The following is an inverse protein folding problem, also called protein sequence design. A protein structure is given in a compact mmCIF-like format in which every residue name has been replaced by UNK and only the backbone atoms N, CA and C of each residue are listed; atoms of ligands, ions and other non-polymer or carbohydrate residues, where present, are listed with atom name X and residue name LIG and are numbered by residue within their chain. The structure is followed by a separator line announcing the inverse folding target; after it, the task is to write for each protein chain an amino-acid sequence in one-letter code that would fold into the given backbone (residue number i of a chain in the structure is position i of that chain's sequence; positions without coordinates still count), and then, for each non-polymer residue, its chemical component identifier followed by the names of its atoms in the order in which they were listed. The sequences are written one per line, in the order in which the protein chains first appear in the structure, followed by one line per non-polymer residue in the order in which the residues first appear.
data_IF_976572874803
#
_entry.id   IF_976572874803
#
_cell.length_a   1.000
_cell.length_b   1.000
_cell.length_c   1.000
_cell.angle_alpha   90.00
_cell.angle_beta   90.00
_cell.angle_gamma   90.00
#
_symmetry.space_group_name_H-M   'P 1'
#
loop_
_entity.id
_entity.type
_entity.pdbx_description
1 polymer ?
#
# COMPACT_ATOMS: atom_id res chain seq x y z
N UNK A 1 4.27 -21.69 -20.54
CA UNK A 1 4.04 -19.95 -20.54
C UNK A 1 2.94 -19.69 -19.85
N UNK A 2 2.74 -18.60 -19.10
CA UNK A 2 2.37 -17.96 -17.97
C UNK A 2 0.75 -17.50 -18.78
N UNK A 3 -0.72 -18.15 -19.04
CA UNK A 3 -1.77 -17.46 -19.16
C UNK A 3 -2.01 -15.70 -18.80
N UNK A 4 -1.55 -14.88 -19.04
CA UNK A 4 -1.92 -13.36 -18.81
C UNK A 4 -3.55 -13.25 -19.36
N UNK A 5 -4.38 -12.16 -18.16
CA UNK A 5 -5.30 -11.50 -18.44
C UNK A 5 -5.18 -10.70 -19.65
N UNK A 6 -6.27 -10.87 -20.70
CA UNK A 6 -6.09 -10.03 -22.08
C UNK A 6 -6.41 -8.56 -21.32
N UNK A 7 -6.81 -7.80 -20.78
CA UNK A 7 -6.88 -6.77 -20.10
C UNK A 7 -5.56 -5.81 -19.14
N UNK A 8 -5.42 -4.74 -18.87
CA UNK A 8 -4.66 -4.50 -17.49
C UNK A 8 -6.09 -3.07 -16.87
N UNK A 9 -5.54 -3.08 -15.10
CA UNK A 9 -6.96 -2.29 -14.58
C UNK A 9 -5.97 -1.05 -14.63
N UNK A 10 -5.73 0.51 -14.97
CA UNK A 10 -5.31 1.57 -14.31
C UNK A 10 -6.14 2.43 -13.83
N UNK A 11 -5.99 2.16 -12.55
CA UNK A 11 -6.78 3.17 -11.18
C UNK A 11 -5.97 4.22 -11.06
N UNK A 12 -6.56 5.84 -11.18
CA UNK A 12 -6.01 6.99 -10.56
C UNK A 12 -6.67 7.36 -9.85
N UNK A 13 -6.36 8.06 -9.00
CA UNK A 13 -6.86 8.94 -7.82
C UNK A 13 -7.03 10.21 -8.34
N UNK A 14 -7.50 11.45 -8.59
CA UNK A 14 -8.03 12.63 -8.58
C UNK A 14 -8.67 13.30 -7.41
N UNK A 15 -8.23 14.45 -6.86
CA UNK A 15 -8.77 15.44 -5.89
C UNK A 15 -9.26 16.74 -6.75
N UNK A 16 -10.23 17.00 -6.20
CA UNK A 16 -11.06 18.72 -6.77
C UNK A 16 -11.30 19.06 -5.96
N UNK A 17 -11.35 20.76 -6.18
CA UNK A 17 -11.96 21.18 -4.50
C UNK A 17 -13.73 21.96 -5.01
N UNK A 18 -14.26 21.21 -4.01
CA UNK A 18 -15.74 21.27 -4.43
C UNK A 18 -15.80 23.07 -3.61
N UNK A 19 -17.07 23.74 -4.45
CA UNK A 19 -17.61 24.45 -4.16
C UNK A 19 -18.57 24.77 -2.39
N UNK A 20 -18.64 25.06 -1.16
CA UNK A 20 -19.41 24.31 -0.02
C UNK A 20 -20.57 25.29 -0.36
N UNK A 21 -21.62 24.42 -0.84
CA UNK A 21 -23.08 25.13 -0.72
C UNK A 21 -23.42 24.64 0.48
N UNK A 22 -24.59 25.41 1.38
CA UNK A 22 -25.47 25.04 2.43
C UNK A 22 -25.63 23.34 2.52
N UNK A 23 -26.42 23.13 1.31
CA UNK A 23 -26.84 21.82 1.06
C UNK A 23 -25.88 20.48 1.10
N UNK A 24 -24.81 21.10 0.45
CA UNK A 24 -23.70 20.01 0.35
C UNK A 24 -22.91 19.92 1.99
N UNK A 25 -22.60 21.23 2.63
CA UNK A 25 -22.63 21.19 3.75
C UNK A 25 -23.12 20.26 4.85
N UNK A 26 -24.37 20.73 4.91
CA UNK A 26 -25.61 20.23 5.63
C UNK A 26 -25.71 18.78 5.52
N UNK A 27 -25.81 17.87 4.19
CA UNK A 27 -25.80 17.02 3.93
C UNK A 27 -24.47 15.97 4.17
N UNK A 28 -23.36 17.00 4.35
CA UNK A 28 -22.19 16.34 4.76
C UNK A 28 -22.13 15.97 6.45
N UNK A 29 -22.67 16.84 7.43
CA UNK A 29 -22.28 16.67 8.61
C UNK A 29 -23.62 15.71 8.90
N UNK A 30 -24.72 15.83 8.42
CA UNK A 30 -25.41 14.51 8.65
C UNK A 30 -24.73 12.90 8.43
N UNK A 31 -24.32 13.31 7.39
CA UNK A 31 -23.60 11.90 7.26
C UNK A 31 -22.45 11.59 8.18
N UNK A 32 -22.06 12.17 8.24
CA UNK A 32 -20.76 12.39 9.65
C UNK A 32 -20.89 11.65 11.21
N UNK A 33 -21.88 12.47 11.16
CA UNK A 33 -22.93 12.72 12.74
C UNK A 33 -22.80 10.61 12.82
N UNK A 34 -23.86 10.29 11.74
CA UNK A 34 -24.46 8.87 11.29
C UNK A 34 -22.81 8.07 11.77
N UNK A 35 -22.24 8.40 10.97
CA UNK A 35 -20.97 7.38 10.67
C UNK A 35 -20.21 7.49 11.96
N UNK A 36 -19.82 8.13 12.47
CA UNK A 36 -19.91 8.79 14.00
C UNK A 36 -20.08 7.78 15.08
N UNK A 37 -21.43 7.79 15.06
CA UNK A 37 -22.54 6.87 15.65
C UNK A 37 -22.42 5.49 15.79
N UNK A 38 -22.33 5.31 14.56
CA UNK A 38 -22.17 3.81 14.11
C UNK A 38 -20.77 3.14 14.42
N UNK A 39 -19.78 3.94 14.57
CA UNK A 39 -18.47 3.46 14.64
C UNK A 39 -18.11 3.10 15.82
N UNK A 40 -18.66 3.69 16.65
CA UNK A 40 -18.32 2.26 18.22
C UNK A 40 -19.06 1.87 18.44
N UNK A 41 -20.27 1.56 18.06
CA UNK A 41 -20.79 0.20 18.52
C UNK A 41 -20.78 -0.63 17.28
N UNK A 42 -20.43 -0.91 16.15
CA UNK A 42 -19.65 -1.84 14.89
C UNK A 42 -18.14 -2.38 15.62
N UNK A 43 -17.26 -1.06 16.33
CA UNK A 43 -16.07 -1.59 16.66
C UNK A 43 -16.28 -2.26 18.01
N UNK A 44 -17.35 -1.89 18.87
CA UNK A 44 -17.95 -3.19 20.28
C UNK A 44 -17.97 -4.38 19.72
N UNK A 45 -19.67 -4.34 18.93
CA UNK A 45 -19.09 -5.83 18.10
C UNK A 45 -18.38 -6.68 17.50
N UNK A 46 -17.71 -6.39 17.33
CA UNK A 46 -16.55 -6.67 16.64
C UNK A 46 -15.41 -6.98 17.48
N UNK A 47 -15.28 -6.58 18.44
CA UNK A 47 -14.22 -6.80 19.35
C UNK A 47 -14.67 -8.04 20.33
N UNK A 48 -15.98 -7.86 20.93
CA UNK A 48 -17.04 -8.55 21.24
C UNK A 48 -16.98 -9.84 20.67
N UNK A 49 -17.56 -10.05 19.01
CA UNK A 49 -17.06 -11.10 18.11
C UNK A 49 -16.26 -12.31 17.82
N UNK A 50 -15.36 -11.07 17.23
CA UNK A 50 -14.12 -11.95 16.90
C UNK A 50 -13.01 -10.96 17.34
N UNK A 51 -12.51 -10.39 18.66
CA UNK A 51 -11.52 -10.22 19.27
C UNK A 51 -10.84 -11.17 20.08
N UNK A 52 -10.00 -10.68 21.23
CA UNK A 52 -9.08 -11.47 21.61
C UNK A 52 -9.61 -12.90 22.33
N UNK A 53 -10.85 -12.92 22.98
CA UNK A 53 -11.60 -13.83 23.50
C UNK A 53 -11.81 -15.23 22.36
N UNK A 54 -12.05 -14.49 21.06
CA UNK A 54 -12.83 -15.41 20.50
C UNK A 54 -11.80 -15.17 18.86
N UNK A 55 -10.52 -15.46 19.09
CA UNK A 55 -10.01 -15.76 18.31
C UNK A 55 -9.73 -17.16 17.25
N UNK A 56 -10.76 -18.06 17.70
CA UNK A 56 -10.88 -19.20 16.78
C UNK A 56 -12.17 -19.19 15.38
N UNK A 57 -12.62 -17.90 16.40
CA UNK A 57 -14.03 -17.95 15.13
C UNK A 57 -13.77 -17.25 13.89
N UNK A 58 -13.88 -17.90 12.87
CA UNK A 58 -13.79 -17.68 11.22
C UNK A 58 -14.33 -16.25 11.28
N UNK A 59 -13.51 -14.93 10.58
CA UNK A 59 -13.32 -13.60 9.95
C UNK A 59 -13.15 -13.58 8.48
N UNK A 60 -15.04 -12.84 8.33
CA UNK A 60 -14.53 -12.63 6.87
C UNK A 60 -13.11 -11.77 6.26
N UNK A 61 -12.48 -12.44 4.94
CA UNK A 61 -11.27 -11.84 4.97
C UNK A 61 -11.37 -11.74 3.56
N UNK A 62 -12.72 -12.00 2.44
CA UNK A 62 -12.74 -11.24 1.26
C UNK A 62 -13.63 -10.47 1.45
N UNK A 63 -13.87 -9.79 0.41
CA UNK A 63 -15.08 -8.73 0.13
C UNK A 63 -16.54 -9.25 0.08
N UNK A 64 -16.81 -10.51 -0.45
CA UNK A 64 -18.04 -10.77 -1.00
C UNK A 64 -18.42 -10.93 1.24
N UNK A 65 -17.48 -11.63 1.84
CA UNK A 65 -17.85 -12.24 3.19
C UNK A 65 -18.23 -11.02 3.93
N UNK A 66 -17.53 -10.05 3.78
CA UNK A 66 -17.77 -9.34 4.50
C UNK A 66 -18.71 -7.67 4.29
N UNK A 67 -19.05 -8.06 2.81
CA UNK A 67 -20.87 -7.29 2.50
C UNK A 67 -21.49 -8.36 2.99
N UNK A 68 -22.20 -9.96 2.96
CA UNK A 68 -22.57 -10.41 3.79
C UNK A 68 -22.68 -9.83 4.76
N UNK A 69 -21.53 -9.83 5.87
CA UNK A 69 -21.33 -9.76 7.18
C UNK A 69 -22.04 -8.23 7.97
N UNK A 70 -22.21 -6.93 6.70
CA UNK A 70 -21.96 -5.81 6.71
C UNK A 70 -23.53 -5.92 6.98
N UNK A 71 -24.54 -6.47 5.49
CA UNK A 71 -25.68 -6.25 5.58
C UNK A 71 -26.65 -7.06 5.99
N UNK A 72 -26.31 -8.44 6.82
CA UNK A 72 -26.89 -9.59 6.62
C UNK A 72 -27.03 -9.53 8.60
N UNK A 73 -26.09 -8.65 9.04
CA UNK A 73 -25.78 -8.85 10.63
C UNK A 73 -25.62 -7.26 10.94
N UNK A 74 -24.80 -6.46 10.58
CA UNK A 74 -24.38 -5.00 11.07
C UNK A 74 -25.44 -4.38 10.87
N UNK A 75 -26.31 -4.21 9.50
CA UNK A 75 -27.22 -3.61 9.32
C UNK A 75 -28.65 -3.69 9.87
N UNK A 76 -28.94 -4.79 10.09
CA UNK A 76 -30.45 -5.17 10.96
C UNK A 76 -29.84 -4.76 12.39
N UNK A 77 -29.03 -4.67 12.91
CA UNK A 77 -28.50 -4.61 14.43
C UNK A 77 -28.63 -3.04 14.84
N UNK A 78 -27.73 -2.54 13.38
CA UNK A 78 -27.85 -0.98 13.51
C UNK A 78 -29.19 -0.20 13.62
N UNK A 79 -29.93 -0.85 12.70
CA UNK A 79 -31.52 -0.46 12.78
C UNK A 79 -32.38 -0.52 14.02
N UNK A 80 -32.08 -1.64 14.01
CA UNK A 80 -33.08 -1.96 15.61
C UNK A 80 -32.52 -1.39 16.76
N UNK A 81 -31.14 -0.88 17.02
CA UNK A 81 -30.66 -0.46 18.11
C UNK A 81 -30.26 0.64 18.24
N UNK A 82 -29.88 1.32 17.36
CA UNK A 82 -29.99 2.63 16.83
C UNK A 82 -30.85 4.12 16.48
N UNK A 83 -32.00 2.96 15.94
CA UNK A 83 -33.13 4.01 15.35
C UNK A 83 -34.44 3.13 15.75
N UNK A 84 -34.27 2.01 16.26
CA UNK A 84 -35.78 1.47 16.40
C UNK A 84 -36.28 0.75 15.06
N UNK A 85 -35.81 0.50 14.27
CA UNK A 85 -36.42 -0.05 12.49
C UNK A 85 -36.23 -1.10 12.11
N UNK A 86 -37.16 -1.96 11.70
CA UNK A 86 -37.16 -3.39 11.06
C UNK A 86 -36.32 -3.39 10.00
N UNK A 87 -36.71 -2.15 8.82
CA UNK A 87 -36.09 -1.90 7.64
C UNK A 87 -35.31 -0.44 6.99
N UNK A 88 -34.82 -0.47 6.74
CA UNK A 88 -34.14 0.37 6.25
C UNK A 88 -34.82 1.58 5.67
N UNK A 89 -34.68 2.65 6.51
CA UNK A 89 -35.35 4.17 5.77
C UNK A 89 -34.00 4.93 5.82
N UNK A 90 -33.92 5.63 4.65
CA UNK A 90 -33.01 7.01 4.55
C UNK A 90 -32.82 7.85 4.53
N UNK A 91 -34.36 8.52 5.09
CA UNK A 91 -34.70 10.08 5.77
C UNK A 91 -34.26 9.85 7.37
N UNK A 92 -34.75 8.58 8.33
CA UNK A 92 -34.65 8.48 9.72
C UNK A 92 -32.81 8.28 9.58
N UNK A 93 -32.24 7.30 8.97
CA UNK A 93 -31.38 6.73 9.51
C UNK A 93 -29.93 8.15 9.31
N UNK A 94 -30.80 9.08 7.79
CA UNK A 94 -29.47 10.42 7.82
C UNK A 94 -28.35 10.04 6.84
N UNK A 95 -28.14 8.62 6.39
CA UNK A 95 -26.76 8.87 4.65
C UNK A 95 -28.31 7.37 4.23
N UNK A 96 -27.05 7.30 2.85
CA UNK A 96 -27.84 6.34 2.04
C UNK A 96 -26.77 5.05 2.45
N UNK A 97 -28.01 4.28 2.54
CA UNK A 97 -27.84 2.44 2.59
C UNK A 97 -26.26 1.93 1.76
N UNK A 98 -25.81 2.73 1.18
CA UNK A 98 -25.18 1.58 0.23
C UNK A 98 -23.49 2.67 0.48
N UNK A 99 -23.93 3.85 1.09
CA UNK A 99 -22.56 4.43 1.40
C UNK A 99 -22.04 4.09 2.67
N UNK A 100 -23.14 3.54 4.20
CA UNK A 100 -22.66 2.89 4.54
C UNK A 100 -22.28 1.63 4.89
N UNK A 101 -23.58 0.81 3.85
CA UNK A 101 -23.02 -0.83 4.24
C UNK A 101 -21.65 -0.99 2.99
N UNK A 102 -21.87 -0.38 1.97
CA UNK A 102 -20.59 -0.87 0.66
C UNK A 102 -18.96 -0.58 1.00
N UNK A 103 -19.12 1.10 1.60
CA UNK A 103 -17.87 1.61 1.90
C UNK A 103 -17.55 1.90 3.31
N UNK A 104 -18.53 2.11 4.45
CA UNK A 104 -18.04 2.81 5.57
C UNK A 104 -18.02 1.59 6.69
N UNK A 105 -18.90 0.28 6.57
CA UNK A 105 -18.84 -0.56 7.38
C UNK A 105 -17.28 -1.77 6.14
N UNK A 106 -17.75 -1.90 5.25
CA UNK A 106 -16.76 -2.52 4.65
C UNK A 106 -14.76 -1.99 5.16
N UNK A 107 -14.95 -1.20 5.21
CA UNK A 107 -13.66 -0.16 6.02
C UNK A 107 -13.39 -0.32 6.84
N UNK A 108 -14.70 -0.53 7.88
CA UNK A 108 -14.50 -0.92 9.38
C UNK A 108 -13.58 -2.40 9.51
N UNK A 109 -14.28 -3.23 8.87
CA UNK A 109 -14.04 -4.71 8.67
C UNK A 109 -13.22 -4.82 8.32
N UNK A 110 -12.09 -4.14 7.31
CA UNK A 110 -11.24 -4.50 6.75
C UNK A 110 -9.72 -4.03 7.61
N UNK A 111 -10.18 -3.22 8.24
CA UNK A 111 -9.20 -2.81 9.28
C UNK A 111 -9.27 -3.21 10.38
N UNK A 112 -10.61 -3.89 11.21
CA UNK A 112 -10.42 -4.80 11.91
C UNK A 112 -10.24 -6.32 11.35
N UNK A 113 -10.26 -6.18 10.66
CA UNK A 113 -9.25 -7.69 10.00
C UNK A 113 -7.73 -7.75 9.99
N UNK A 114 -7.22 -6.71 9.50
CA UNK A 114 -5.92 -6.42 9.75
C UNK A 114 -5.08 -6.37 11.09
N UNK A 115 -6.39 -5.56 12.15
CA UNK A 115 -5.91 -6.15 13.30
C UNK A 115 -5.78 -7.19 14.01
N UNK A 116 -6.87 -7.74 13.23
CA UNK A 116 -7.01 -9.70 13.98
C UNK A 116 -5.76 -10.43 13.51
N UNK A 117 -5.18 -10.04 12.43
CA UNK A 117 -3.65 -10.97 11.81
C UNK A 117 -2.59 -10.87 13.10
N UNK A 118 -2.21 -9.01 13.28
CA UNK A 118 -1.59 -9.01 14.35
C UNK A 118 -1.93 -9.70 15.34
N UNK A 119 -3.61 -9.50 16.11
CA UNK A 119 -3.92 -10.20 17.24
C UNK A 119 -3.47 -12.00 17.21
N UNK A 120 -3.85 -12.76 16.11
CA UNK A 120 -3.47 -13.98 16.00
C UNK A 120 -2.19 -14.19 16.12
N UNK A 121 -1.08 -13.11 15.72
CA UNK A 121 0.22 -13.06 15.69
C UNK A 121 1.07 -12.73 17.33
N UNK A 122 0.29 -12.27 17.66
CA UNK A 122 0.44 -11.89 18.83
C UNK A 122 0.30 -12.64 20.06
N UNK A 123 -0.88 -13.62 19.62
CA UNK A 123 -1.26 -14.65 20.90
C UNK A 123 -0.41 -15.54 20.81
N UNK A 124 -0.02 -16.16 19.88
CA UNK A 124 1.06 -17.20 19.54
C UNK A 124 2.55 -16.58 20.08
N UNK A 125 2.83 -15.03 21.01
CA UNK A 125 4.26 -14.89 21.21
C UNK A 125 4.24 -15.44 22.97
N UNK A 126 5.33 -15.77 23.00
CA UNK A 126 5.77 -16.25 24.58
C UNK A 126 5.32 -15.67 25.64
N UNK A 127 4.98 -15.86 26.67
CA UNK A 127 4.84 -14.91 28.18
C UNK A 127 6.31 -14.57 28.35
N UNK A 128 7.49 -14.22 28.39
CA UNK A 128 8.48 -13.45 28.15
C UNK A 128 8.06 -12.52 27.35
N UNK A 129 7.83 -12.41 25.75
CA UNK A 129 7.74 -11.68 24.92
C UNK A 129 6.69 -10.59 24.99
N UNK A 130 5.28 -11.51 25.70
CA UNK A 130 4.18 -10.56 26.03
C UNK A 130 4.38 -9.33 27.19
N UNK A 131 5.19 -9.87 28.58
CA UNK A 131 5.88 -9.04 29.29
C UNK A 131 6.78 -7.81 29.10
N UNK A 132 7.76 -8.58 27.65
CA UNK A 132 8.72 -7.38 27.51
C UNK A 132 7.95 -6.15 26.49
N UNK A 133 6.70 -6.80 25.60
CA UNK A 133 5.77 -5.66 25.30
C UNK A 133 5.70 -4.40 25.84
N UNK A 134 4.86 -5.22 26.80
CA UNK A 134 4.29 -4.57 27.94
C UNK A 134 5.12 -3.63 28.82
N UNK A 135 5.86 -3.82 29.18
CA UNK A 135 7.22 -2.96 29.66
C UNK A 135 8.04 -2.32 28.30
N UNK A 136 7.57 -2.05 27.36
CA UNK A 136 8.14 -1.37 26.60
C UNK A 136 9.78 -1.63 26.15
N UNK A 137 10.32 -2.67 27.12
CA UNK A 137 11.74 -3.24 26.62
C UNK A 137 12.37 -2.62 25.03
N UNK A 138 11.85 -2.66 24.58
CA UNK A 138 12.35 -2.26 23.16
C UNK A 138 11.95 -0.95 22.12
N UNK A 139 11.13 -0.12 23.03
CA UNK A 139 10.83 1.27 23.24
C UNK A 139 9.69 1.35 21.78
N UNK A 140 9.22 0.04 21.45
CA UNK A 140 7.95 -0.37 20.48
C UNK A 140 6.70 0.41 21.01
N UNK A 141 6.41 0.55 22.33
CA UNK A 141 5.29 0.43 23.49
C UNK A 141 5.34 1.53 24.38
N UNK A 142 5.28 2.66 23.85
CA UNK A 142 5.86 3.93 24.91
C UNK A 142 5.04 4.14 25.93
N UNK A 143 2.94 3.49 25.31
CA UNK A 143 1.92 3.58 26.10
C UNK A 143 1.62 2.67 27.41
N UNK A 144 2.88 1.41 27.18
CA UNK A 144 2.69 0.41 28.23
C UNK A 144 1.31 -0.17 27.68
N UNK A 145 0.98 -0.29 26.25
CA UNK A 145 -0.52 -0.95 26.11
C UNK A 145 -0.55 -2.18 26.36
N UNK A 146 -1.57 -3.19 26.67
CA UNK A 146 -1.45 -4.82 26.38
C UNK A 146 -1.27 -4.83 25.77
N UNK A 147 -0.67 -6.60 25.19
CA UNK A 147 -0.08 -6.91 23.80
C UNK A 147 -1.30 -6.91 22.93
N UNK A 148 -2.58 -7.32 23.33
CA UNK A 148 -3.69 -7.65 22.02
C UNK A 148 -4.51 -6.22 21.56
N UNK A 149 -3.85 -5.04 22.37
CA UNK A 149 -4.40 -3.43 22.00
C UNK A 149 -3.06 -3.54 20.67
N UNK A 150 -2.14 -3.97 20.39
CA UNK A 150 -0.69 -3.75 19.23
C UNK A 150 -1.90 -3.82 18.02
N UNK A 151 -2.04 -2.35 17.62
CA UNK A 151 -2.60 -2.28 16.18
C UNK A 151 -4.12 -2.03 16.28
N UNK A 152 -4.70 -2.43 17.61
CA UNK A 152 -5.98 -1.88 17.39
C UNK A 152 -6.80 -0.51 17.17
N UNK A 153 -7.80 -1.24 16.89
CA UNK A 153 -8.40 0.76 16.25
C UNK A 153 -8.82 1.48 17.46
N UNK A 154 -8.67 2.65 17.45
CA UNK A 154 -9.17 3.34 18.47
C UNK A 154 -10.78 3.61 18.59
N UNK A 155 -11.59 3.58 19.45
CA UNK A 155 -12.63 4.08 19.57
C UNK A 155 -12.89 6.08 19.74
N UNK A 156 -13.48 6.37 18.52
CA UNK A 156 -14.22 7.52 18.54
C UNK A 156 -13.99 8.21 19.96
N UNK A 157 -13.84 9.44 19.96
CA UNK A 157 -13.44 10.13 21.42
C UNK A 157 -15.08 11.31 21.41
N UNK A 158 -15.23 11.81 22.33
CA UNK A 158 -16.56 12.73 21.66
C UNK A 158 -15.89 14.23 20.94
N UNK A 159 -15.04 14.55 21.29
CA UNK A 159 -14.22 15.53 20.27
C UNK A 159 -13.29 15.21 18.81
N UNK A 160 -13.55 13.80 18.57
CA UNK A 160 -13.10 12.95 17.44
C UNK A 160 -14.15 12.61 16.46
N UNK A 161 -14.29 13.60 15.13
CA UNK A 161 -14.94 13.17 14.08
C UNK A 161 -14.20 12.80 12.98
N UNK A 162 -14.85 12.12 12.35
CA UNK A 162 -14.30 11.71 11.25
C UNK A 162 -14.65 13.17 10.00
N UNK A 163 -14.20 13.43 8.80
CA UNK A 163 -13.63 14.17 7.80
C UNK A 163 -14.07 13.57 6.49
N UNK A 164 -14.45 12.49 6.29
CA UNK A 164 -14.61 11.81 4.99
C UNK A 164 -15.73 10.62 4.92
N UNK A 165 -16.86 11.09 4.06
CA UNK A 165 -17.77 10.18 3.09
C UNK A 165 -17.26 9.78 2.37
N UNK A 166 -17.33 8.30 1.90
CA UNK A 166 -17.29 7.74 0.85
C UNK A 166 -18.29 7.18 0.12
N UNK A 167 -18.64 6.96 -0.87
CA UNK A 167 -19.83 6.60 -2.03
C UNK A 167 -19.01 5.86 -3.05
N UNK A 168 -20.31 4.67 -3.09
CA UNK A 168 -19.78 3.76 -4.21
C UNK A 168 -20.11 4.35 -5.47
N UNK A 169 -19.82 4.66 -6.82
CA UNK A 169 -20.18 4.92 -8.05
C UNK A 169 -21.31 4.16 -8.19
N UNK A 170 -21.22 3.01 -8.63
CA UNK A 170 -22.62 2.18 -9.03
C UNK A 170 -23.20 2.48 -10.15
N UNK A 171 -21.74 3.49 -11.21
CA UNK A 171 -22.75 3.74 -12.17
C UNK A 171 -23.39 5.06 -12.21
N UNK A 172 -23.39 5.73 -11.08
CA UNK A 172 -24.43 6.54 -10.90
C UNK A 172 -23.47 7.74 -10.59
N UNK A 173 -22.17 7.92 -10.55
CA UNK A 173 -21.48 8.86 -10.37
C UNK A 173 -21.21 8.92 -11.75
N UNK A 174 -21.44 10.41 -12.48
CA UNK A 174 -20.57 10.70 -13.87
C UNK A 174 -20.96 12.55 -13.74
N UNK A 175 -19.72 12.62 -14.36
CA UNK A 175 -19.52 14.04 -15.15
C UNK A 175 -20.41 15.06 -15.90
N UNK A 176 -21.09 16.02 -15.62
CA UNK A 176 -22.35 16.09 -16.27
C UNK A 176 -21.63 17.68 -17.35
N UNK A 177 -20.72 18.53 -16.80
CA UNK A 177 -19.59 19.21 -17.74
C UNK A 177 -18.44 19.52 -17.20
N UNK A 178 -18.01 20.57 -17.24
CA UNK A 178 -16.70 21.19 -17.17
C UNK A 178 -16.33 21.29 -15.58
N UNK A 179 -17.40 21.88 -15.14
CA UNK A 179 -17.28 21.91 -13.61
C UNK A 179 -18.47 21.45 -12.67
N UNK A 180 -19.64 20.58 -12.80
CA UNK A 180 -19.94 19.90 -12.31
C UNK A 180 -20.23 18.24 -12.67
N UNK A 181 -20.42 17.67 -11.63
CA UNK A 181 -20.38 16.14 -11.18
C UNK A 181 -21.10 15.55 -10.52
N UNK A 182 -22.38 14.68 -11.28
CA UNK A 182 -23.07 13.67 -10.61
C UNK A 182 -22.73 12.73 -9.37
N UNK A 183 -23.36 13.17 -7.93
CA UNK A 183 -22.91 12.05 -7.13
C UNK A 183 -23.75 11.33 -6.57
N UNK A 184 -24.01 9.91 -6.27
CA UNK A 184 -25.14 9.46 -5.30
C UNK A 184 -24.92 10.03 -4.43
N UNK A 185 -26.16 10.11 -3.79
CA UNK A 185 -26.93 10.73 -2.25
C UNK A 185 -26.74 12.33 -2.63
N UNK A 186 -25.39 12.70 -2.93
CA UNK A 186 -25.09 14.38 -3.18
C UNK A 186 -25.80 14.92 -4.17
N UNK A 187 -26.43 14.21 -5.41
CA UNK A 187 -27.08 15.12 -6.35
C UNK A 187 -25.71 15.54 -7.46
N UNK A 188 -26.21 16.65 -7.80
CA UNK A 188 -25.01 17.49 -8.68
C UNK A 188 -24.64 18.18 -7.74
N UNK A 189 -22.70 18.31 -7.94
CA UNK A 189 -21.95 18.85 -7.16
C UNK A 189 -21.29 19.89 -8.08
N UNK A 190 -20.86 20.92 -7.63
CA UNK A 190 -19.77 21.74 -8.57
C UNK A 190 -18.58 21.62 -7.72
N UNK A 191 -17.38 21.67 -8.76
CA UNK A 191 -15.89 21.57 -8.65
C UNK A 191 -15.46 22.99 -9.07
N UNK A 192 -14.34 23.06 -8.43
CA UNK A 192 -13.58 23.77 -8.96
C UNK A 192 -12.84 24.24 -10.55
N UNK A 193 -12.50 22.96 -10.59
CA UNK A 193 -11.27 22.63 -11.27
C UNK A 193 -12.19 22.13 -12.71
N UNK A 194 -11.61 22.45 -14.04
CA UNK A 194 -12.19 21.78 -15.20
C UNK A 194 -11.92 19.93 -15.25
N UNK A 195 -13.03 19.41 -15.09
CA UNK A 195 -13.16 18.23 -15.46
C UNK A 195 -13.72 17.65 -16.57
N UNK A 196 -14.23 18.47 -17.67
CA UNK A 196 -14.34 17.45 -18.87
C UNK A 196 -13.81 16.51 -19.65
N UNK A 197 -12.37 16.46 -19.43
CA UNK A 197 -11.82 15.08 -20.13
C UNK A 197 -11.46 14.09 -19.68
N UNK A 198 -12.41 14.03 -18.43
CA UNK A 198 -12.81 12.92 -17.68
C UNK A 198 -14.05 11.97 -17.58
N UNK A 199 -14.88 13.02 -18.54
CA UNK A 199 -16.52 12.26 -18.73
C UNK A 199 -16.70 11.38 -18.92
N UNK A 200 -15.51 10.28 -20.12
CA UNK A 200 -15.79 8.85 -20.44
C UNK A 200 -15.46 8.06 -19.53
N UNK A 201 -14.60 8.04 -18.54
CA UNK A 201 -13.57 7.45 -18.16
C UNK A 201 -14.64 6.90 -16.60
N UNK A 202 -14.79 5.68 -16.52
CA UNK A 202 -15.39 4.84 -15.47
C UNK A 202 -15.11 5.28 -14.06
N UNK A 203 -15.98 5.49 -13.49
CA UNK A 203 -15.80 6.46 -12.10
C UNK A 203 -16.15 5.12 -11.05
N UNK A 204 -15.19 4.70 -10.54
CA UNK A 204 -15.23 3.15 -9.27
C UNK A 204 -15.97 3.48 -8.03
N UNK A 205 -15.37 5.37 -7.05
CA UNK A 205 -15.51 5.65 -5.86
C UNK A 205 -15.34 6.39 -5.82
N UNK A 206 -16.22 7.70 -5.23
CA UNK A 206 -16.18 9.17 -5.05
C UNK A 206 -15.82 9.64 -3.28
N UNK A 207 -15.55 10.27 -2.93
CA UNK A 207 -15.19 10.94 -1.17
C UNK A 207 -15.32 12.29 -1.30
N UNK A 208 -15.89 12.46 -0.59
CA UNK A 208 -16.30 13.96 -0.05
C UNK A 208 -15.46 14.17 1.29
N UNK A 209 -14.37 14.84 1.04
CA UNK A 209 -13.41 15.14 2.23
C UNK A 209 -13.36 16.55 2.79
N UNK A 210 -13.51 16.92 4.42
CA UNK A 210 -13.66 18.01 4.72
C UNK A 210 -11.94 18.53 5.20
N UNK A 211 -11.31 19.31 5.20
CA UNK A 211 -9.93 19.86 4.89
C UNK A 211 -9.91 20.35 6.52
N UNK A 212 -9.04 20.58 6.85
CA UNK A 212 -8.73 21.74 8.41
C UNK A 212 -8.79 22.85 8.20
N UNK A 213 -8.75 23.45 7.26
CA UNK A 213 -9.51 24.70 6.74
C UNK A 213 -10.75 24.75 6.10
N UNK A 214 -11.62 23.86 7.03
CA UNK A 214 -13.23 24.01 6.45
C UNK A 214 -13.51 23.58 5.17
N UNK A 215 -12.55 24.04 4.32
CA UNK A 215 -12.60 23.72 2.39
C UNK A 215 -13.05 22.07 2.25
N UNK A 216 -13.96 21.55 0.96
CA UNK A 216 -13.91 20.96 0.91
C UNK A 216 -13.85 19.89 -0.45
N UNK A 217 -12.64 18.60 -0.55
CA UNK A 217 -12.48 18.32 -1.71
C UNK A 217 -13.62 17.13 -1.83
N UNK A 218 -13.61 16.78 -3.58
CA UNK A 218 -13.61 15.65 -4.24
C UNK A 218 -12.39 14.57 -4.54
N UNK A 219 -12.61 13.89 -3.94
CA UNK A 219 -11.83 12.90 -4.15
C UNK A 219 -12.59 11.55 -4.87
N UNK A 220 -12.10 11.32 -6.32
CA UNK A 220 -12.97 10.36 -7.75
C UNK A 220 -11.48 9.49 -7.88
N UNK A 221 -11.86 8.29 -7.67
CA UNK A 221 -11.29 7.15 -8.23
C UNK A 221 -11.84 6.44 -9.64
N UNK A 222 -10.97 6.64 -10.35
CA UNK A 222 -11.08 6.28 -11.96
C UNK A 222 -10.71 5.15 -12.39
N UNK A 223 -11.17 4.54 -13.32
CA UNK A 223 -10.73 2.82 -13.67
C UNK A 223 -10.79 3.05 -15.50
N UNK A 224 -9.36 3.00 -15.98
CA UNK A 224 -9.41 3.12 -16.80
C UNK A 224 -9.32 1.16 -17.74
N UNK A 225 -9.83 0.73 -18.43
CA UNK A 225 -9.55 -0.74 -18.75
C UNK A 225 -9.04 -0.56 -20.14
N UNK A 226 -7.71 -1.60 -20.08
CA UNK A 226 -6.65 -1.15 -21.31
C UNK A 226 -6.62 -2.85 -21.62
N UNK A 227 -6.55 -2.83 -23.24
CA UNK A 227 -5.96 -4.28 -23.61
C UNK A 227 -4.44 -4.23 -23.29
N UNK A 228 -4.26 -5.88 -23.52
CA UNK A 228 -3.18 -6.18 -22.73
C UNK A 228 -2.35 -6.55 -24.46
N UNK A 229 -1.03 -5.61 -24.61
CA UNK A 229 -0.12 -5.74 -25.54
C UNK A 229 0.21 -7.20 -25.36
N UNK A 230 0.64 -7.81 -26.71
CA UNK A 230 1.57 -8.79 -27.10
C UNK A 230 2.74 -8.68 -26.04
N UNK A 231 3.81 -9.45 -25.89
CA UNK A 231 4.98 -9.24 -25.50
C UNK A 231 5.92 -9.50 -26.76
N UNK A 232 6.42 -8.83 -27.38
CA UNK A 232 7.96 -8.71 -28.07
C UNK A 232 9.09 -8.92 -27.68
N UNK A 233 9.23 -7.70 -27.13
CA UNK A 233 10.50 -7.37 -26.33
C UNK A 233 10.17 -7.24 -24.58
N UNK A 234 11.01 -7.96 -23.50
CA UNK A 234 11.01 -8.62 -22.73
C UNK A 234 12.24 -8.22 -21.97
N UNK A 235 12.28 -7.55 -20.26
CA UNK A 235 13.32 -7.32 -19.65
C UNK A 235 13.21 -7.79 -17.79
N UNK A 236 14.53 -8.55 -17.55
CA UNK A 236 14.86 -8.71 -16.27
C UNK A 236 15.40 -7.49 -15.45
N UNK A 237 14.88 -6.69 -14.40
CA UNK A 237 15.75 -6.06 -13.81
C UNK A 237 15.83 -6.93 -11.78
N UNK A 238 17.01 -6.31 -11.85
CA UNK A 238 17.39 -6.72 -10.66
C UNK A 238 17.52 -5.31 -9.54
N UNK A 239 16.93 -5.41 -8.67
CA UNK A 239 17.14 -4.33 -7.43
C UNK A 239 18.48 -3.76 -7.12
N UNK A 240 19.02 -2.50 -7.92
CA UNK A 240 20.77 -2.27 -6.81
C UNK A 240 20.42 -1.52 -5.76
N UNK A 241 21.49 -1.21 -4.71
CA UNK A 241 21.53 0.26 -3.85
C UNK A 241 22.46 0.94 -3.85
N UNK A 242 23.82 0.60 -4.10
CA UNK A 242 25.02 0.96 -4.56
C UNK A 242 25.26 1.56 -5.24
N UNK A 243 26.07 2.95 -4.60
CA UNK A 243 26.39 4.01 -6.23
C UNK A 243 25.14 4.55 -6.55
N UNK A 244 23.42 4.83 -5.62
CA UNK A 244 22.70 5.10 -6.53
C UNK A 244 22.01 4.54 -7.95
N UNK A 245 22.72 3.42 -8.05
CA UNK A 245 22.17 2.35 -8.80
C UNK A 245 21.09 1.92 -8.20
N UNK A 246 19.84 1.90 -8.94
CA UNK A 246 18.47 1.51 -8.76
C UNK A 246 18.02 0.03 -9.53
N UNK A 247 18.58 -0.15 -10.57
CA UNK A 247 18.35 -1.16 -11.33
C UNK A 247 19.55 -2.04 -12.30
N UNK A 248 20.13 -3.10 -12.12
CA UNK A 248 20.54 -3.69 -12.94
C UNK A 248 19.24 -4.93 -14.28
N UNK A 249 19.92 -4.62 -15.42
CA UNK A 249 18.63 -5.65 -16.27
C UNK A 249 19.85 -7.15 -16.66
N UNK A 250 18.70 -7.32 -17.37
CA UNK A 250 19.17 -8.72 -17.84
C UNK A 250 20.28 -8.68 -19.62
N UNK A 251 20.01 -7.34 -19.96
CA UNK A 251 20.85 -6.95 -20.99
C UNK A 251 21.86 -6.31 -20.81
N UNK A 252 22.74 -6.54 -19.44
CA UNK A 252 23.23 -5.50 -18.84
C UNK A 252 23.36 -3.98 -18.90
N UNK A 253 22.20 -3.46 -19.10
CA UNK A 253 22.22 -2.19 -18.79
C UNK A 253 21.62 -1.85 -16.89
N UNK A 254 22.52 -0.64 -16.91
CA UNK A 254 22.58 -0.23 -15.39
C UNK A 254 21.52 1.22 -15.33
N UNK A 255 21.00 1.31 -14.38
CA UNK A 255 19.85 2.34 -14.34
C UNK A 255 20.57 3.22 -13.34
N UNK A 256 20.34 4.64 -12.80
CA UNK A 256 21.06 5.68 -11.83
C UNK A 256 19.51 5.99 -11.43
N UNK A 257 19.75 6.71 -10.54
CA UNK A 257 18.98 7.87 -9.67
C UNK A 257 19.93 8.87 -10.45
N UNK A 258 19.44 9.72 -11.14
CA UNK A 258 20.01 10.98 -11.28
C UNK A 258 20.60 11.64 -10.01
N UNK A 259 21.85 12.15 -10.30
CA UNK A 259 22.38 13.34 -9.75
C UNK A 259 22.16 14.18 -9.21
N UNK A 260 21.91 15.25 -9.69
CA UNK A 260 20.97 16.39 -9.55
C UNK A 260 19.92 15.82 -8.46
N UNK A 261 18.94 15.33 -9.40
CA UNK A 261 17.90 14.71 -8.34
C UNK A 261 18.04 14.12 -7.27
N UNK A 262 19.23 13.29 -7.27
CA UNK A 262 19.76 12.68 -5.87
C UNK A 262 20.24 14.10 -4.96
N UNK A 263 20.84 14.54 -5.15
CA UNK A 263 21.31 16.07 -4.64
C UNK A 263 20.12 17.02 -4.22
N UNK A 264 19.51 17.21 -4.53
CA UNK A 264 18.14 17.93 -4.71
C UNK A 264 17.80 17.27 -3.24
N UNK A 265 17.15 15.74 -3.64
CA UNK A 265 16.68 15.00 -2.35
C UNK A 265 17.50 15.39 -1.10
N UNK A 266 18.50 15.22 -1.41
CA UNK A 266 19.48 15.38 -0.03
C UNK A 266 19.52 16.65 0.68
N UNK A 267 19.44 17.76 0.02
CA UNK A 267 19.08 18.91 -0.06
C UNK A 267 18.06 19.32 1.19
N UNK A 268 17.11 18.54 0.25
CA UNK A 268 15.46 18.58 0.98
C UNK A 268 15.69 18.37 2.70
N UNK A 269 16.16 16.90 2.24
CA UNK A 269 16.36 15.86 4.07
C UNK A 269 16.94 16.66 4.63
N UNK A 270 17.92 17.30 4.37
CA UNK A 270 19.13 17.92 5.23
C UNK A 270 18.27 19.18 5.73
N UNK A 271 17.53 19.89 5.30
CA UNK A 271 16.59 21.29 5.94
C UNK A 271 15.50 20.39 6.53
N UNK A 272 15.17 19.43 6.19
CA UNK A 272 13.90 18.75 6.91
C UNK A 272 14.76 18.23 8.75
N UNK A 273 15.26 17.55 8.29
CA UNK A 273 16.20 17.11 10.00
C UNK A 273 16.37 18.20 10.40
N UNK A 274 17.13 19.51 9.79
CA UNK A 274 17.32 20.93 10.72
C UNK A 274 15.87 21.59 11.28
N UNK A 275 14.87 20.79 10.51
CA UNK A 275 13.79 21.83 10.90
C UNK A 275 13.08 21.03 11.94
N UNK A 276 13.35 19.56 12.16
CA UNK A 276 12.68 18.36 13.41
C UNK A 276 13.53 18.19 14.55
N UNK A 277 14.83 18.86 14.37
CA UNK A 277 15.61 19.08 15.81
C UNK A 277 15.34 20.28 16.23
N UNK A 278 14.71 21.65 15.30
CA UNK A 278 14.80 22.84 16.09
C UNK A 278 13.09 22.78 16.73
N UNK A 279 12.11 21.51 16.26
CA UNK A 279 11.48 21.65 16.85
C UNK A 279 10.83 20.60 18.07
N UNK A 280 12.03 19.76 18.26
CA UNK A 280 12.39 18.47 19.09
C UNK A 280 12.77 19.74 20.23
N UNK A 281 14.19 20.74 20.01
CA UNK A 281 14.57 21.26 21.32
C UNK A 281 13.65 22.05 21.58
N UNK A 282 12.50 22.56 20.98
CA UNK A 282 11.24 23.17 21.91
C UNK A 282 10.29 22.53 22.26
N UNK A 283 10.86 22.19 23.98
CA UNK A 283 9.86 20.93 24.79
C UNK A 283 9.04 22.27 25.24
N UNK A 284 9.14 23.56 25.78
CA UNK A 284 8.18 24.58 26.99
C UNK A 284 7.12 25.06 25.98
N UNK A 285 7.00 24.52 25.01
CA UNK A 285 6.05 25.39 23.99
C UNK A 285 4.73 24.11 23.94
N UNK A 286 3.42 24.41 24.22
CA UNK A 286 2.28 23.78 23.78
C UNK A 286 2.60 23.12 22.36
N UNK A 287 2.26 22.03 22.02
CA UNK A 287 2.33 21.60 20.63
C UNK A 287 1.24 22.14 19.68
N UNK A 288 -0.04 22.87 20.51
CA UNK A 288 -0.33 23.81 20.07
C UNK A 288 -0.14 25.21 19.42
N UNK A 289 0.92 25.34 19.81
CA UNK A 289 1.70 27.11 19.49
C UNK A 289 1.66 27.44 18.00
N UNK A 290 1.40 28.80 17.65
CA UNK A 290 1.18 28.61 15.88
C UNK A 290 3.27 28.67 15.66
N UNK A 291 4.40 28.99 16.58
CA UNK A 291 5.70 28.39 16.31
C UNK A 291 5.24 26.88 15.78
N UNK A 292 5.22 25.95 16.63
CA UNK A 292 5.01 25.03 16.38
C UNK A 292 4.67 24.30 14.87
N UNK A 293 3.10 24.61 15.52
CA UNK A 293 1.94 24.48 14.08
C UNK A 293 3.24 24.93 12.31
N UNK A 294 3.75 26.01 12.61
CA UNK A 294 4.21 26.77 11.64
C UNK A 294 5.31 25.59 11.31
N UNK A 295 6.35 25.03 12.24
CA UNK A 295 7.87 23.96 11.77
C UNK A 295 6.79 23.17 11.31
N UNK A 296 5.94 22.26 11.80
CA UNK A 296 5.28 21.15 11.35
C UNK A 296 4.41 21.32 10.02
N UNK A 297 4.07 22.79 9.61
CA UNK A 297 3.65 22.68 8.07
C UNK A 297 4.85 23.40 7.39
N UNK A 298 5.57 23.46 7.38
CA UNK A 298 7.38 23.82 6.62
C UNK A 298 8.16 22.22 6.38
N UNK A 299 8.30 21.29 8.04
CA UNK A 299 8.71 20.21 7.06
C UNK A 299 7.86 19.35 6.56
N UNK A 300 6.05 19.67 6.33
CA UNK A 300 5.27 18.84 5.78
C UNK A 300 5.87 19.20 4.02
N UNK A 301 5.83 20.37 4.11
CA UNK A 301 5.68 21.10 2.75
C UNK A 301 7.02 20.49 1.79
N UNK A 302 8.47 20.67 2.75
CA UNK A 302 9.41 20.28 2.47
C UNK A 302 9.41 18.88 2.41
N UNK A 303 9.04 17.91 3.20
CA UNK A 303 8.51 16.48 2.90
C UNK A 303 8.16 16.16 1.48
N UNK A 304 6.98 16.22 1.07
CA UNK A 304 6.19 16.57 0.01
C UNK A 304 6.75 16.77 -1.26
N UNK A 305 7.66 18.12 -1.02
CA UNK A 305 8.51 18.47 -2.52
C UNK A 305 9.29 17.45 -2.73
N UNK A 306 10.32 17.10 -1.49
CA UNK A 306 10.99 16.01 -1.37
C UNK A 306 10.51 14.52 -2.16
N UNK A 307 9.10 14.52 -1.81
CA UNK A 307 8.99 13.23 -2.39
C UNK A 307 8.59 13.28 -3.92
N UNK A 308 7.57 14.47 -4.07
CA UNK A 308 7.42 14.58 -5.52
C UNK A 308 8.92 14.88 -6.21
N UNK A 309 9.89 14.88 -6.40
CA UNK A 309 11.07 15.50 -7.03
C UNK A 309 11.19 13.56 -7.33
N UNK A 310 11.53 12.98 -6.35
CA UNK A 310 11.71 11.68 -6.06
C UNK A 310 10.85 10.38 -7.25
N UNK A 311 9.27 10.76 -6.97
CA UNK A 311 8.52 9.88 -7.76
C UNK A 311 8.41 10.41 -9.09
N UNK A 312 8.62 12.12 -9.36
CA UNK A 312 8.82 12.12 -10.71
C UNK A 312 9.94 10.89 -12.00
N UNK A 313 11.14 11.27 -11.10
CA UNK A 313 12.37 10.57 -11.63
C UNK A 313 11.73 9.23 -11.46
N UNK A 314 11.58 8.45 -10.67
CA UNK A 314 10.72 6.58 -10.68
C UNK A 314 9.69 7.03 -12.06
N UNK A 315 8.78 7.87 -12.05
CA UNK A 315 8.23 7.64 -13.22
C UNK A 315 8.78 7.86 -14.65
N UNK A 316 9.93 8.78 -14.72
CA UNK A 316 10.69 8.64 -15.98
C UNK A 316 11.66 7.48 -15.98
N UNK A 317 12.21 6.66 -15.62
CA UNK A 317 12.50 5.75 -15.66
C UNK A 317 11.75 4.34 -15.33
N UNK A 318 10.76 4.48 -15.10
CA UNK A 318 9.76 3.71 -15.41
C UNK A 318 8.74 3.67 -16.77
N UNK A 319 8.63 4.55 -16.92
CA UNK A 319 8.42 5.05 -18.73
C UNK A 319 9.23 4.48 -19.96
N UNK A 320 11.04 4.71 -19.25
CA UNK A 320 12.23 4.62 -20.27
C UNK A 320 12.17 3.05 -20.28
N UNK A 321 11.88 2.33 -19.34
CA UNK A 321 12.03 0.68 -19.33
C UNK A 321 11.07 0.08 -20.33
N UNK A 322 9.63 0.99 -20.08
CA UNK A 322 8.37 0.44 -20.96
C UNK A 322 8.34 1.00 -22.52
N UNK A 323 9.30 2.10 -23.09
CA UNK A 323 9.40 2.20 -24.28
C UNK A 323 10.12 1.05 -24.75
N UNK A 324 11.65 0.78 -23.96
CA UNK A 324 11.73 -0.33 -24.82
C UNK A 324 11.32 -1.97 -24.74
N UNK A 325 10.53 -1.82 -23.83
CA UNK A 325 10.10 -3.57 -23.48
C UNK A 325 8.17 -3.46 -22.99
N UNK A 326 7.71 -4.81 -23.28
CA UNK A 326 6.35 -5.00 -23.18
C UNK A 326 6.44 -5.49 -22.27
N UNK A 327 7.48 -6.66 -21.32
CA UNK A 327 7.33 -7.09 -20.15
C UNK A 327 8.41 -6.76 -19.22
N UNK A 328 8.45 -6.35 -18.30
CA UNK A 328 9.52 -5.86 -17.11
C UNK A 328 9.22 -7.03 -16.20
N UNK A 329 10.00 -7.73 -15.86
CA UNK A 329 10.43 -8.97 -14.76
C UNK A 329 10.73 -8.08 -13.63
N UNK A 330 10.56 -8.18 -12.21
CA UNK A 330 10.96 -7.39 -10.80
C UNK A 330 10.88 -8.31 -9.60
N UNK A 331 12.08 -8.21 -9.13
CA UNK A 331 11.78 -9.12 -7.54
C UNK A 331 10.58 -8.31 -6.90
N UNK A 332 9.91 -9.26 -6.24
CA UNK A 332 8.72 -8.88 -5.08
C UNK A 332 9.54 -8.98 -3.44
N UNK A 333 10.31 -7.02 -3.40
CA UNK A 333 11.30 -7.03 -2.50
C UNK A 333 10.17 -6.76 -1.22
N UNK A 334 10.73 -7.23 -0.35
CA UNK A 334 9.19 -7.07 0.95
C UNK A 334 10.43 -6.00 1.75
N UNK A 335 10.60 -4.47 1.65
CA UNK A 335 10.77 -3.74 1.92
C UNK A 335 10.95 -3.55 3.61
N UNK A 336 9.87 -4.45 4.44
CA UNK A 336 9.67 -3.96 6.04
C UNK A 336 10.70 -5.47 6.33
N UNK A 337 10.81 -6.44 5.88
CA UNK A 337 11.97 -7.30 6.12
C UNK A 337 13.53 -6.87 6.07
N UNK A 338 14.01 -5.79 4.92
CA UNK A 338 14.72 -5.63 5.06
C UNK A 338 15.16 -4.52 5.21
N UNK A 339 14.61 -3.80 5.90
CA UNK A 339 14.48 -2.75 7.33
C UNK A 339 14.58 -3.13 8.70
N UNK A 340 14.54 -4.51 8.97
CA UNK A 340 14.63 -4.97 10.14
C UNK A 340 15.89 -4.76 10.53
N UNK A 341 16.63 -4.39 12.42
CA UNK A 341 17.75 -3.79 12.89
C UNK A 341 18.30 -5.14 12.96
N UNK A 342 19.44 -5.38 12.71
CA UNK A 342 20.44 -6.11 13.14
C UNK A 342 20.50 -5.01 14.09
N UNK A 343 21.46 -5.86 15.84
CA UNK A 343 21.44 -4.96 16.84
C UNK A 343 23.30 -5.21 16.77
N UNK A 344 23.98 -5.51 15.59
CA UNK A 344 25.04 -5.98 15.91
C UNK A 344 26.03 -4.59 15.08
N UNK A 345 25.25 -4.20 14.06
CA UNK A 345 25.74 -3.01 13.01
C UNK A 345 25.20 -1.69 12.94
N UNK A 346 24.83 -1.11 14.04
CA UNK A 346 23.87 0.01 14.23
C UNK A 346 24.17 0.91 12.90
N UNK A 347 25.34 1.44 12.70
CA UNK A 347 26.03 2.81 11.86
C UNK A 347 25.60 2.10 10.84
N UNK A 348 25.80 0.84 10.17
CA UNK A 348 25.25 0.30 8.88
C UNK A 348 24.14 -0.32 8.54
N UNK A 349 23.27 0.11 9.70
CA UNK A 349 21.86 -0.05 9.34
C UNK A 349 21.72 1.17 8.95
N UNK A 350 21.92 2.19 9.86
CA UNK A 350 21.51 3.72 9.42
C UNK A 350 21.44 4.12 8.26
N UNK A 351 23.25 3.95 7.58
CA UNK A 351 23.07 3.98 6.00
C UNK A 351 22.10 3.17 5.49
N UNK A 352 21.98 2.24 5.90
CA UNK A 352 20.92 1.14 4.49
C UNK A 352 19.86 1.51 4.70
N UNK A 353 19.10 2.44 5.65
CA UNK A 353 18.34 2.86 6.28
C UNK A 353 17.88 3.93 5.39
N UNK A 354 18.73 4.95 5.15
CA UNK A 354 18.88 6.25 4.59
C UNK A 354 18.91 6.06 2.71
N UNK A 355 19.11 5.09 2.50
CA UNK A 355 19.14 4.58 0.88
C UNK A 355 17.57 4.23 0.57
N UNK A 356 17.47 2.70 1.79
CA UNK A 356 15.83 2.56 1.30
C UNK A 356 14.91 3.56 1.44
N UNK A 357 14.76 4.65 2.40
CA UNK A 357 13.97 5.58 1.98
C UNK A 357 14.32 6.64 1.30
N UNK A 358 15.29 6.53 1.18
CA UNK A 358 15.82 7.35 -0.63
C UNK A 358 15.11 6.54 -1.72
N UNK A 359 15.38 5.35 -1.72
CA UNK A 359 15.11 4.87 -3.26
C UNK A 359 13.82 4.21 -3.29
N UNK A 360 13.20 3.29 -2.25
CA UNK A 360 11.87 3.16 -2.11
C UNK A 360 11.61 2.12 -2.93
N UNK A 361 11.96 0.76 -3.01
CA UNK A 361 11.89 0.04 -4.08
C UNK A 361 10.57 -0.66 -3.84
N UNK A 362 9.40 -0.26 -3.16
CA UNK A 362 8.28 -0.60 -3.22
C UNK A 362 7.52 -0.02 -3.58
N UNK A 363 7.73 1.77 -3.35
CA UNK A 363 6.89 2.96 -4.45
C UNK A 363 7.43 2.63 -5.54
N UNK A 364 8.19 1.82 -6.07
CA UNK A 364 8.69 2.29 -7.53
C UNK A 364 8.09 0.95 -8.61
N UNK A 365 8.15 0.03 -7.32
CA UNK A 365 7.53 -1.08 -7.77
C UNK A 365 6.20 -0.98 -8.25
N UNK A 366 4.82 0.11 -7.21
CA UNK A 366 3.87 0.42 -7.51
C UNK A 366 3.82 1.46 -9.02
N UNK A 367 4.96 2.16 -9.04
CA UNK A 367 4.58 3.06 -10.00
C UNK A 367 5.50 2.43 -11.57
N UNK A 368 5.72 0.99 -11.19
CA UNK A 368 6.00 0.08 -12.56
C UNK A 368 4.96 -0.13 -12.80
N UNK A 369 4.12 -0.81 -11.99
CA UNK A 369 2.63 -1.50 -12.11
C UNK A 369 1.80 -0.22 -12.52
N UNK A 370 1.51 0.63 -11.93
CA UNK A 370 0.77 1.81 -12.42
C UNK A 370 1.16 2.07 -13.65
N UNK A 371 1.77 2.03 -14.60
CA UNK A 371 2.86 2.86 -15.83
C UNK A 371 2.53 1.58 -16.66
N UNK A 372 2.67 0.34 -16.35
CA UNK A 372 2.05 -1.19 -17.15
C UNK A 372 0.41 -0.86 -17.43
N UNK A 373 -0.04 -1.03 -16.64
CA UNK A 373 -1.28 -0.85 -16.40
C UNK A 373 -2.19 0.63 -16.98
N UNK A 374 -1.13 1.61 -17.23
CA UNK A 374 -2.04 2.58 -18.37
C UNK A 374 -1.59 2.25 -19.62
N UNK A 375 -0.12 1.94 -19.84
CA UNK A 375 0.29 1.27 -21.01
C UNK A 375 -0.31 0.19 -21.67
N UNK A 376 -1.25 -0.63 -21.26
CA UNK A 376 -1.23 -2.05 -21.57
C UNK A 376 -0.26 -3.19 -21.78
N UNK A 377 0.60 -2.78 -20.38
CA UNK A 377 2.26 -3.67 -20.91
C UNK A 377 2.25 -4.53 -19.39
N UNK A 378 2.79 -5.70 -19.42
CA UNK A 378 2.76 -6.51 -18.56
C UNK A 378 4.09 -6.48 -17.22
N UNK A 379 3.94 -6.50 -16.36
CA UNK A 379 5.03 -6.78 -15.00
C UNK A 379 4.33 -7.95 -14.01
N UNK A 380 5.72 -8.91 -13.72
CA UNK A 380 5.58 -10.19 -13.44
C UNK A 380 6.59 -9.17 -11.87
N UNK A 381 6.35 -9.48 -10.63
CA UNK A 381 7.33 -9.59 -9.57
C UNK A 381 7.32 -11.05 -9.36
N UNK A 382 8.36 -11.51 -9.04
CA UNK A 382 9.25 -12.53 -8.71
C UNK A 382 9.81 -12.68 -7.44
N UNK A 383 9.32 -14.07 -6.55
CA UNK A 383 9.85 -13.84 -5.69
C UNK A 383 11.17 -14.25 -4.98
N UNK A 384 11.29 -13.07 -3.92
CA UNK A 384 12.91 -12.88 -4.62
C UNK A 384 14.16 -13.71 -4.18
N UNK A 385 13.73 -14.84 -3.70
CA UNK A 385 14.34 -16.12 -3.02
C UNK A 385 15.64 -16.69 -3.68
N UNK A 386 16.89 -16.11 -3.01
CA UNK A 386 18.06 -16.91 -4.03
C UNK A 386 17.96 -16.42 -5.40
N UNK A 387 17.61 -15.55 -5.72
CA UNK A 387 17.72 -14.73 -6.92
C UNK A 387 18.97 -14.68 -7.23
N UNK A 388 20.26 -14.48 -6.44
CA UNK A 388 21.84 -13.97 -6.44
C UNK A 388 22.30 -14.96 -6.40
N UNK A 389 21.90 -15.78 -5.93
CA UNK A 389 22.52 -17.01 -5.19
C UNK A 389 22.57 -18.46 -6.19
N UNK A 390 22.13 -18.41 -6.81
CA UNK A 390 21.62 -19.90 -7.74
C UNK A 390 22.34 -19.14 -8.73
N UNK A 391 23.59 -19.77 -10.34
CA UNK A 391 23.80 -19.26 -11.06
C UNK A 391 23.09 -19.82 -12.26
N UNK A 392 22.70 -18.38 -12.87
CA UNK A 392 21.44 -18.59 -14.13
C UNK A 392 21.64 -19.96 -14.97
N UNK A 393 21.21 -20.05 -15.40
CA UNK A 393 20.41 -21.42 -15.92
C UNK A 393 20.93 -22.99 -15.71
N UNK A 394 21.35 -22.89 -14.40
CA UNK A 394 21.77 -24.37 -13.70
C UNK A 394 20.45 -24.49 -12.28
N UNK A 395 21.12 -25.40 -11.08
CA UNK A 395 20.40 -25.38 -10.39
C UNK A 395 21.58 -25.14 -8.87
N UNK A 396 22.98 -24.46 -9.43
CA UNK A 396 23.77 -24.66 -8.40
C UNK A 396 23.21 -23.32 -7.56
N UNK A 397 23.80 -23.80 -6.36
CA UNK A 397 23.69 -22.44 -5.41
C UNK A 397 24.61 -22.46 -4.50
N UNK A 398 25.35 -21.12 -4.71
CA UNK A 398 26.27 -20.22 -4.11
C UNK A 398 26.28 -19.57 -3.05
N UNK A 399 26.48 -19.59 -1.31
CA UNK A 399 26.26 -18.35 -0.69
C UNK A 399 27.76 -17.61 -0.92
N UNK A 400 27.37 -16.25 -1.45
CA UNK A 400 28.15 -14.82 -1.09
C UNK A 400 28.15 -13.86 -0.22
N UNK A 401 29.03 -13.37 -0.04
CA UNK A 401 29.01 -11.48 0.78
C UNK A 401 28.55 -11.22 0.12
N UNK A 402 27.66 -10.01 0.71
CA UNK A 402 26.80 -9.00 -0.39
C UNK A 402 27.68 -7.93 -0.55
N UNK A 403 28.79 -7.62 0.07
CA UNK A 403 30.18 -7.12 -0.97
C UNK A 403 30.82 -7.65 -2.25
N UNK A 404 30.60 -9.12 -1.84
CA UNK A 404 30.99 -10.03 -3.66
C UNK A 404 30.12 -9.31 -4.82
N UNK A 405 30.68 -9.29 -5.81
CA UNK A 405 30.05 -8.44 -6.68
C UNK A 405 30.53 -9.62 -8.22
N UNK A 406 31.42 -10.27 -8.03
CA UNK A 406 32.02 -11.26 -9.04
C UNK A 406 32.64 -12.94 -8.24
N UNK A 407 32.10 -13.70 -8.78
CA UNK A 407 33.15 -14.92 -8.26
C UNK A 407 32.98 -16.14 -9.52
N UNK A 408 34.29 -16.87 -9.10
CA UNK A 408 34.42 -18.13 -10.14
C UNK A 408 33.69 -19.17 -9.62
N UNK A 409 32.27 -19.35 -11.27
CA UNK A 409 31.61 -20.54 -10.65
C UNK A 409 32.07 -21.47 -10.35
N UNK A 410 31.83 -22.78 -9.34
CA UNK A 410 32.89 -23.64 -8.85
C UNK A 410 32.28 -24.82 -9.79
N UNK A 411 31.11 -24.62 -10.63
CA UNK A 411 30.24 -25.47 -11.30
C UNK A 411 30.90 -25.85 -12.79
N UNK A 412 30.75 -24.14 -13.12
CA UNK A 412 31.32 -24.25 -14.87
C UNK A 412 32.48 -23.39 -15.19
N UNK A 413 33.21 -22.85 -14.11
CA UNK A 413 34.71 -22.35 -13.73
C UNK A 413 34.58 -20.93 -14.75
N UNK A 414 33.32 -20.76 -14.77
CA UNK A 414 32.77 -19.25 -15.42
C UNK A 414 33.05 -18.19 -14.37
N UNK A 415 33.40 -16.79 -14.86
CA UNK A 415 33.09 -15.68 -13.60
C UNK A 415 31.81 -14.89 -13.91
N UNK A 416 31.33 -15.18 -13.27
CA UNK A 416 29.45 -14.82 -12.82
C UNK A 416 29.82 -13.37 -12.01
N UNK A 417 28.80 -12.34 -12.72
CA UNK A 417 28.44 -10.98 -12.44
C UNK A 417 26.97 -11.37 -11.98
N UNK A 418 27.06 -10.95 -10.71
CA UNK A 418 26.02 -11.07 -9.31
C UNK A 418 24.87 -10.60 -9.72
N UNK A 419 24.42 -9.37 -10.00
CA UNK A 419 23.40 -8.59 -10.49
C UNK A 419 22.71 -8.88 -11.62
N UNK A 420 23.94 -9.44 -12.75
CA UNK A 420 23.27 -9.77 -14.44
C UNK A 420 22.98 -10.94 -14.04
N UNK A 421 23.51 -11.85 -13.19
CA UNK A 421 22.85 -13.49 -12.94
C UNK A 421 21.48 -13.07 -12.05
N UNK A 422 21.45 -12.43 -11.27
CA UNK A 422 20.07 -12.47 -10.41
C UNK A 422 18.93 -11.91 -11.98
N UNK A 423 19.45 -10.83 -12.71
CA UNK A 423 18.04 -10.31 -12.94
C UNK A 423 17.94 -11.26 -14.45
N UNK A 424 18.85 -11.82 -15.23
CA UNK A 424 19.02 -12.83 -15.91
C UNK A 424 17.41 -14.42 -15.34
N UNK A 425 18.20 -14.79 -13.69
CA UNK A 425 17.39 -15.42 -13.18
C UNK A 425 15.81 -15.04 -13.47
N UNK A 426 15.47 -13.86 -12.40
CA UNK A 426 14.05 -12.65 -12.61
C UNK A 426 13.55 -13.05 -14.35
N UNK A 427 14.10 -12.82 -15.14
CA UNK A 427 13.36 -12.60 -16.44
C UNK A 427 13.07 -14.50 -16.27
N UNK A 428 14.37 -15.08 -16.49
CA UNK A 428 13.95 -16.99 -16.92
C UNK A 428 12.35 -17.17 -15.51
N UNK A 429 12.71 -17.21 -14.08
CA UNK A 429 11.77 -17.43 -13.72
C UNK A 429 10.09 -17.00 -13.66
N UNK A 430 10.13 -15.80 -14.06
CA UNK A 430 9.24 -14.67 -14.52
C UNK A 430 8.62 -15.15 -15.64
N UNK A 431 9.12 -15.74 -16.60
CA UNK A 431 8.57 -16.59 -18.16
C UNK A 431 8.05 -18.06 -17.37
N UNK A 432 8.92 -18.56 -16.90
CA UNK A 432 8.76 -20.01 -15.84
C UNK A 432 8.64 -20.15 -15.00
N UNK A 433 8.18 -19.53 -13.97
CA UNK A 433 7.80 -20.28 -12.70
C UNK A 433 8.41 -21.88 -11.77
N UNK A 434 7.96 -22.88 -13.10
CA UNK A 434 8.51 -23.85 -12.30
C UNK A 434 10.10 -24.03 -12.32
N UNK A 435 10.91 -22.75 -12.98
CA UNK A 435 12.17 -22.88 -12.50
C UNK A 435 13.15 -22.80 -11.38
N UNK A 436 11.96 -21.55 -10.74
CA UNK A 436 12.70 -20.62 -9.35
C UNK A 436 12.88 -21.98 -8.38
N UNK A 437 14.22 -21.75 -8.02
CA UNK A 437 14.48 -22.91 -6.96
C UNK A 437 13.91 -22.64 -5.40
N UNK A 438 13.48 -21.94 -4.95
CA UNK A 438 12.02 -22.27 -4.03
C UNK A 438 10.83 -23.67 -4.54
N UNK A 439 10.80 -23.49 -5.40
CA UNK A 439 9.39 -24.44 -6.48
C UNK A 439 10.58 -25.98 -6.27
N UNK A 440 11.44 -26.09 -7.13
CA UNK A 440 12.02 -27.09 -6.69
C UNK A 440 12.59 -27.77 -5.51
N UNK A 441 12.82 -26.79 -4.52
CA UNK A 441 13.40 -27.39 -3.26
C UNK A 441 12.24 -27.62 -2.56
N UNK A 442 10.96 -26.93 -2.33
CA UNK A 442 9.52 -27.44 -2.03
C UNK A 442 8.98 -28.64 -2.88
N UNK A 443 9.72 -28.68 -3.76
CA UNK A 443 8.99 -30.21 -4.66
C UNK A 443 10.35 -31.25 -3.94
N UNK A 444 11.10 -31.06 -3.68
CA UNK A 444 12.22 -32.29 -3.41
C UNK A 444 11.20 -32.08 -1.86
N UNK A 445 11.31 -31.46 -0.42
CA UNK A 445 10.86 -31.43 0.09
C UNK A 445 9.22 -32.22 0.62
N UNK A 446 8.53 -32.48 -0.67
CA UNK A 446 7.01 -32.67 -0.59
C UNK A 446 7.65 -34.24 -1.22
N UNK A 447 7.87 -34.64 -1.54
CA UNK A 447 8.53 -36.29 -2.50
C UNK A 447 9.13 -36.82 -1.17
N UNK A 448 10.18 -36.30 -0.40
CA UNK A 448 10.52 -36.85 1.03
C UNK A 448 9.98 -36.79 2.20
N UNK A 449 8.22 -36.97 1.80
CA UNK A 449 7.18 -36.89 3.02
C UNK A 449 7.36 -35.50 3.91
N UNK A 450 8.76 -34.32 3.89
CA UNK A 450 8.48 -33.73 5.32
C UNK A 450 7.88 -32.53 5.02
N UNK A 451 6.87 -32.11 3.74
CA UNK A 451 6.04 -31.06 3.96
C UNK A 451 4.20 -32.03 3.14
N UNK A 452 3.39 -31.29 3.59
CA UNK A 452 2.13 -31.76 2.99
C UNK A 452 1.92 -31.52 1.69
N UNK A 453 2.28 -30.55 1.01
CA UNK A 453 2.30 -29.74 -0.20
C UNK A 453 2.87 -28.68 -0.25
N UNK A 454 3.65 -28.88 -1.70
CA UNK A 454 4.72 -28.27 -2.55
C UNK A 454 3.95 -26.71 -2.76
N UNK A 455 4.79 -26.06 -2.87
CA UNK A 455 4.23 -24.74 -3.21
C UNK A 455 4.01 -24.82 -4.69
N UNK A 456 2.94 -24.57 -5.32
CA UNK A 456 2.34 -23.47 -6.57
C UNK A 456 3.03 -22.80 -7.04
N UNK A 457 3.71 -23.47 -8.52
CA UNK A 457 4.84 -22.28 -9.00
C UNK A 457 4.19 -20.86 -8.96
N UNK A 458 2.51 -20.69 -9.14
CA UNK A 458 1.76 -19.39 -9.87
C UNK A 458 1.59 -18.57 -8.47
N UNK A 459 2.13 -19.48 -6.77
CA UNK A 459 2.32 -18.49 -6.16
C UNK A 459 3.74 -17.54 -5.75
N UNK A 460 4.58 -17.89 -6.65
CA UNK A 460 5.75 -17.02 -6.94
C UNK A 460 6.07 -16.12 -7.43
N UNK A 461 4.98 -15.72 -8.40
CA UNK A 461 5.08 -14.49 -9.03
C UNK A 461 3.53 -13.91 -8.65
N UNK A 462 3.70 -12.27 -9.05
CA UNK A 462 2.68 -12.06 -9.05
C UNK A 462 2.85 -10.92 -10.27
N UNK A 463 0.87 -10.65 -11.18
CA UNK A 463 1.15 -9.97 -12.61
C UNK A 463 0.17 -8.87 -12.41
N UNK A 464 0.37 -7.68 -12.66
CA UNK A 464 -0.18 -6.71 -12.83
C UNK A 464 -1.87 -6.38 -13.67
#
# INVERSE_FOLDING_TARGET
MIKLPKTTEYIRVRRYRLVATNDLVAKFERNIEVENKIYNYVLKYLENTYGVKHLKRPYPTNKKAKLFLAKDVLIPKILKDLYGLSKWDGKKVGIHSQALRDEYLISILTNFGEYRKNLISASKMSKQNKKDYQNNLHGNNPKNKSWYRKGSLNYLRPNQSKNCVSLPSNGQAKIISAHFIKIQDYGTVQVVDNIKNMKNTKIVTTKIKRKANGQFELQIVFKTINERKGIVNMIGADWNMKNNKIWHTSDNDELYLSKNVSDKADKLEAEINKLKSQRDLITWLSQKSQRITKLNEDIRYLSSKRSHILTAEYNRMAKELFTKNDLVAIENLNAKEMRKRNQINVNQNKAKNRKLAKIKPYEMGRLLIQMANRLGKTVILVDSYKTSQVEYGTKYQEKHDVNDRKWVSKHTGAIIERDLNASRNILAWALNPKEHIKYKESLKLYKEGKIKTAIKPLNLITVN
#
